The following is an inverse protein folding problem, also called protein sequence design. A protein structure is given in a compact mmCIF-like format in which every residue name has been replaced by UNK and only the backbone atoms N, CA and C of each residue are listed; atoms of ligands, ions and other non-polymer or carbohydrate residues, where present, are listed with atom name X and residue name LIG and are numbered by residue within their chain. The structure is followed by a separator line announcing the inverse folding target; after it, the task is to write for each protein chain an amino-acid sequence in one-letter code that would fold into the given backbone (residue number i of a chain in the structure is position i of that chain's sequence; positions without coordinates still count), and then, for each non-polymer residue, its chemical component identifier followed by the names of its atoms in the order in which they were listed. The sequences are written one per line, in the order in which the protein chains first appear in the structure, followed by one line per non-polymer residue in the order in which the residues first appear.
data_IF_914626969042
#
_entry.id   IF_914626969042
#
_cell.length_a   1.000
_cell.length_b   1.000
_cell.length_c   1.000
_cell.angle_alpha   90.00
_cell.angle_beta   90.00
_cell.angle_gamma   90.00
#
_symmetry.space_group_name_H-M   'P 1'
#
loop_
_entity.id
_entity.type
_entity.pdbx_description
1 polymer ?
#
# COMPACT_ATOMS: atom_id res chain seq x y z
N UNK A 1 32.57 46.65 32.25
CA UNK A 1 31.18 45.85 32.57
C UNK A 1 31.74 44.73 33.83
N UNK A 2 31.39 44.88 34.97
CA UNK A 2 31.57 44.23 36.22
C UNK A 2 31.84 42.52 35.71
N UNK A 3 32.26 41.87 36.28
CA UNK A 3 32.57 40.34 35.97
C UNK A 3 31.24 39.25 36.63
N UNK A 4 30.38 40.12 37.53
CA UNK A 4 29.37 39.39 37.85
C UNK A 4 27.92 40.02 36.89
N UNK A 5 28.36 41.12 35.93
CA UNK A 5 27.18 41.45 34.91
C UNK A 5 27.84 40.31 33.88
N UNK A 6 29.25 40.05 33.40
CA UNK A 6 29.54 38.95 32.53
C UNK A 6 29.03 37.85 32.49
N UNK A 7 29.04 37.67 34.15
CA UNK A 7 28.70 36.04 34.28
C UNK A 7 26.78 35.79 34.75
N UNK A 8 26.07 37.16 35.02
CA UNK A 8 24.87 37.20 35.19
C UNK A 8 24.16 36.95 33.67
N UNK A 9 24.78 37.40 32.68
CA UNK A 9 24.05 37.12 31.09
C UNK A 9 24.54 36.13 30.99
N UNK A 10 25.25 35.79 31.14
CA UNK A 10 26.49 34.04 30.42
C UNK A 10 24.95 33.03 31.25
N UNK A 11 24.55 32.95 32.32
CA UNK A 11 23.76 32.29 33.03
C UNK A 11 22.67 32.57 32.23
N UNK A 12 21.75 33.62 31.91
CA UNK A 12 20.77 33.92 31.41
C UNK A 12 20.14 32.84 30.12
N UNK A 13 21.68 33.51 29.12
CA UNK A 13 21.82 32.79 27.69
C UNK A 13 21.62 30.86 27.87
N UNK A 14 22.53 30.59 28.68
CA UNK A 14 22.34 29.14 29.08
C UNK A 14 20.71 28.41 29.50
N UNK A 15 20.57 29.32 30.63
CA UNK A 15 19.20 28.89 31.19
C UNK A 15 17.70 29.19 29.87
N UNK A 16 18.22 30.35 28.65
CA UNK A 16 17.23 30.22 27.46
C UNK A 16 17.62 29.02 26.82
N UNK A 17 18.88 28.82 26.52
CA UNK A 17 19.01 27.83 25.95
C UNK A 17 18.55 26.61 26.22
N UNK A 18 18.41 26.46 27.24
CA UNK A 18 18.22 24.88 28.20
C UNK A 18 16.49 24.47 28.29
N UNK A 19 16.00 25.96 28.15
CA UNK A 19 14.22 26.14 28.25
C UNK A 19 14.07 25.72 26.60
N UNK A 20 14.47 26.39 26.01
CA UNK A 20 14.24 25.92 24.52
C UNK A 20 14.59 24.13 24.13
N UNK A 21 15.43 24.04 24.86
CA UNK A 21 15.13 22.73 24.43
C UNK A 21 14.46 21.72 25.41
N UNK A 22 14.15 22.43 26.39
CA UNK A 22 12.95 21.89 27.00
C UNK A 22 11.33 21.92 26.60
N UNK A 23 11.28 23.23 25.98
CA UNK A 23 10.31 23.10 25.18
C UNK A 23 10.21 22.37 23.48
N UNK A 24 11.36 22.26 23.36
CA UNK A 24 11.48 21.32 21.78
C UNK A 24 10.85 19.95 22.51
N UNK A 25 11.56 19.41 23.01
CA UNK A 25 11.38 17.90 23.96
C UNK A 25 9.90 17.70 24.07
N UNK A 26 9.41 18.61 25.04
CA UNK A 26 7.91 18.92 25.32
C UNK A 26 7.22 18.73 24.31
N UNK A 27 7.17 19.42 23.46
CA UNK A 27 6.53 19.68 21.94
C UNK A 27 6.77 18.48 21.44
N UNK A 28 8.00 17.92 21.39
CA UNK A 28 8.19 16.44 20.33
C UNK A 28 7.28 15.60 20.95
N UNK A 29 6.96 15.33 22.37
CA UNK A 29 6.09 13.98 22.57
C UNK A 29 4.91 14.66 23.03
N UNK A 30 3.96 16.21 22.85
CA UNK A 30 2.79 16.05 22.83
C UNK A 30 2.35 17.16 21.83
N UNK A 31 2.82 17.18 20.60
CA UNK A 31 2.13 17.02 19.67
C UNK A 31 2.00 16.58 18.88
N UNK A 32 0.07 15.85 18.45
CA UNK A 32 -0.27 15.67 17.37
C UNK A 32 -0.41 17.12 16.35
N UNK A 33 0.98 17.61 16.43
CA UNK A 33 0.75 18.52 15.16
C UNK A 33 0.54 18.19 14.00
N UNK A 34 -0.65 18.41 13.11
CA UNK A 34 -1.41 18.69 11.88
C UNK A 34 0.51 18.85 11.25
N UNK A 35 0.44 17.80 10.50
CA UNK A 35 1.54 17.47 9.77
C UNK A 35 1.26 18.20 8.56
N UNK A 36 2.03 19.97 8.69
CA UNK A 36 1.88 21.03 7.68
C UNK A 36 2.33 20.48 6.23
N UNK A 37 2.46 19.28 6.05
CA UNK A 37 2.46 18.33 4.38
C UNK A 37 1.06 17.19 4.23
N UNK A 38 0.71 16.92 5.11
CA UNK A 38 -0.61 16.12 4.70
C UNK A 38 -1.43 16.99 3.79
N UNK A 39 -2.08 16.37 2.75
CA UNK A 39 -2.65 16.65 1.99
C UNK A 39 -3.76 16.95 3.12
N UNK A 40 -5.00 17.74 2.95
CA UNK A 40 -6.27 18.24 3.35
C UNK A 40 -6.59 16.52 3.24
N UNK A 41 -6.45 15.60 4.27
CA UNK A 41 -7.21 14.45 3.94
C UNK A 41 -8.31 14.26 2.66
N UNK A 42 -7.98 14.03 1.54
CA UNK A 42 -9.47 13.49 0.61
C UNK A 42 -10.47 12.65 1.44
N UNK A 43 -10.70 12.69 2.06
CA UNK A 43 -11.53 11.63 2.85
C UNK A 43 -12.87 11.37 1.38
N UNK A 44 -13.17 10.17 1.50
CA UNK A 44 -14.04 9.86 0.44
C UNK A 44 -15.21 10.74 0.47
N UNK A 45 -15.67 11.33 -0.24
CA UNK A 45 -16.94 12.26 0.06
C UNK A 45 -18.15 11.23 0.17
N UNK A 46 -18.67 11.99 1.25
CA UNK A 46 -19.94 10.92 2.03
C UNK A 46 -20.84 10.89 1.09
N UNK A 47 -21.21 9.37 0.88
CA UNK A 47 -22.05 8.58 -0.29
C UNK A 47 -21.79 8.16 -1.23
N UNK A 48 -20.23 8.35 -1.39
CA UNK A 48 -19.46 7.78 -2.59
C UNK A 48 -19.56 6.02 -2.51
N UNK A 49 -20.33 5.44 -3.46
CA UNK A 49 -20.40 4.31 -3.84
C UNK A 49 -19.12 3.52 -4.59
N UNK A 50 -18.40 2.97 -4.00
CA UNK A 50 -17.33 2.06 -4.44
C UNK A 50 -17.90 1.06 -5.79
N UNK A 51 -17.43 1.37 -7.23
CA UNK A 51 -17.89 0.25 -8.26
C UNK A 51 -16.59 -0.77 -8.24
N UNK A 52 -17.67 -1.77 -8.13
CA UNK A 52 -16.24 -2.83 -8.08
C UNK A 52 -16.53 -3.73 -9.31
N UNK A 53 -15.81 -4.16 -10.46
CA UNK A 53 -15.68 -4.94 -11.89
C UNK A 53 -14.83 -5.98 -12.04
N UNK A 54 -15.93 -7.32 -11.64
CA UNK A 54 -14.91 -8.35 -11.68
C UNK A 54 -15.30 -8.94 -13.11
N UNK A 55 -13.76 -9.62 -13.16
CA UNK A 55 -13.80 -10.11 -14.66
C UNK A 55 -13.21 -11.59 -14.10
N UNK A 56 -13.97 -12.85 -14.56
CA UNK A 56 -13.61 -13.94 -13.88
C UNK A 56 -12.59 -14.63 -14.84
N UNK A 57 -11.27 -15.26 -14.49
CA UNK A 57 -10.78 -15.91 -14.84
C UNK A 57 -10.46 -16.33 -16.35
N UNK A 58 -12.21 -17.49 -16.34
CA UNK A 58 -12.50 -18.30 -18.08
C UNK A 58 -13.70 -17.60 -18.70
N UNK A 59 -13.32 -15.84 -18.68
CA UNK A 59 -14.50 -15.28 -18.96
C UNK A 59 -13.85 -15.56 -20.81
N UNK A 60 -14.80 -15.95 -21.57
CA UNK A 60 -14.92 -16.11 -23.20
C UNK A 60 -14.21 -15.21 -23.90
N UNK A 61 -14.68 -13.77 -23.24
CA UNK A 61 -14.00 -12.61 -23.94
C UNK A 61 -12.78 -12.30 -24.00
N UNK A 62 -11.90 -13.26 -22.55
CA UNK A 62 -10.19 -12.76 -22.92
C UNK A 62 -9.84 -14.05 -23.75
N UNK A 63 -8.26 -13.41 -24.34
CA UNK A 63 -7.57 -14.32 -25.53
C UNK A 63 -7.32 -15.47 -24.79
N UNK A 64 -6.95 -15.64 -23.75
CA UNK A 64 -6.28 -16.63 -23.02
C UNK A 64 -6.99 -17.36 -22.20
N UNK A 65 -8.65 -18.01 -21.74
CA UNK A 65 -8.90 -17.92 -20.55
C UNK A 65 -8.44 -18.87 -19.69
N UNK A 66 -8.44 -18.30 -18.51
CA UNK A 66 -8.12 -19.65 -18.04
C UNK A 66 -9.37 -20.95 -16.69
N UNK A 67 -8.78 -21.84 -16.75
CA UNK A 67 -10.19 -22.34 -15.93
C UNK A 67 -10.28 -21.92 -14.31
N UNK A 68 -11.45 -21.44 -13.73
CA UNK A 68 -11.77 -21.36 -12.70
C UNK A 68 -11.28 -22.65 -11.76
N UNK A 69 -11.55 -24.02 -11.84
CA UNK A 69 -11.29 -24.92 -11.18
C UNK A 69 -9.64 -25.53 -11.15
N UNK A 70 -9.30 -25.55 -9.83
CA UNK A 70 -7.94 -26.66 -9.54
C UNK A 70 -7.99 -27.27 -10.06
N UNK A 71 -6.79 -27.88 -11.04
CA UNK A 71 -6.34 -29.41 -11.38
C UNK A 71 -6.00 -30.08 -9.91
N UNK A 72 -6.77 -31.58 -10.13
CA UNK A 72 -6.32 -32.26 -8.52
C UNK A 72 -5.02 -32.45 -8.21
N UNK A 73 -4.10 -32.27 -8.99
CA UNK A 73 -2.43 -31.84 -8.80
C UNK A 73 -1.84 -31.09 -8.14
N UNK A 74 -3.03 -30.10 -8.04
CA UNK A 74 -2.41 -28.87 -7.25
C UNK A 74 -2.99 -28.79 -5.48
N UNK A 75 -4.15 -29.33 -5.49
CA UNK A 75 -4.77 -29.66 -4.32
C UNK A 75 -3.76 -29.57 -3.05
N UNK A 76 -2.80 -30.67 -3.15
CA UNK A 76 -1.47 -30.72 -2.01
C UNK A 76 -0.79 -29.68 -1.85
N UNK A 77 -0.35 -29.15 -2.82
CA UNK A 77 0.62 -27.97 -2.64
C UNK A 77 0.35 -26.32 -3.80
N UNK A 78 -0.41 -26.07 -2.84
CA UNK A 78 -0.52 -24.52 -3.33
C UNK A 78 0.45 -23.83 -4.06
N UNK A 79 1.62 -23.75 -3.59
CA UNK A 79 3.37 -22.89 -4.66
C UNK A 79 3.17 -23.29 -5.44
N UNK A 80 3.24 -24.94 -6.15
CA UNK A 80 3.47 -25.81 -7.59
C UNK A 80 2.78 -24.86 -8.39
N UNK A 81 1.43 -24.13 -7.73
CA UNK A 81 0.29 -23.80 -8.35
C UNK A 81 0.41 -22.74 -9.65
N UNK A 82 0.89 -21.35 -8.70
CA UNK A 82 0.95 -19.97 -9.15
C UNK A 82 0.94 -19.32 -10.45
N UNK A 83 2.02 -20.18 -11.20
CA UNK A 83 2.62 -20.33 -12.31
C UNK A 83 1.69 -20.83 -13.64
N UNK A 84 1.28 -22.03 -12.87
CA UNK A 84 0.70 -23.38 -13.52
C UNK A 84 -1.06 -23.15 -14.07
N UNK A 85 -1.72 -22.09 -13.04
CA UNK A 85 -2.96 -21.62 -12.35
C UNK A 85 -3.27 -20.50 -14.05
N UNK A 86 -2.39 -19.39 -13.77
CA UNK A 86 -2.55 -17.90 -14.05
C UNK A 86 -0.83 -17.85 -14.68
N UNK A 87 -0.90 -17.39 -15.34
CA UNK A 87 0.77 -16.48 -16.09
C UNK A 87 0.08 -14.99 -16.44
N UNK A 88 1.18 -14.11 -16.28
CA UNK A 88 1.39 -12.57 -15.81
C UNK A 88 0.53 -11.67 -17.02
N UNK A 89 0.27 -12.21 -18.66
CA UNK A 89 -0.38 -11.69 -19.02
C UNK A 89 -1.57 -12.01 -19.42
N UNK A 90 -2.17 -13.30 -18.67
CA UNK A 90 -3.67 -13.48 -18.49
C UNK A 90 -4.09 -12.77 -16.85
N UNK A 91 -3.71 -12.59 -16.19
CA UNK A 91 -3.65 -11.37 -15.33
C UNK A 91 -3.66 -9.97 -15.49
N UNK A 92 -2.84 -9.85 -16.20
CA UNK A 92 -2.86 -8.48 -17.21
C UNK A 92 -4.38 -8.00 -17.89
N UNK A 93 -4.09 -8.95 -18.76
CA UNK A 93 -5.82 -9.15 -19.46
C UNK A 93 -6.56 -8.48 -18.40
N UNK A 94 -6.92 -9.52 -17.90
CA UNK A 94 -8.07 -9.82 -16.72
C UNK A 94 -8.31 -8.42 -16.07
N UNK A 95 -7.02 -7.77 -15.55
CA UNK A 95 -6.80 -6.50 -14.65
C UNK A 95 -7.46 -5.33 -15.81
N UNK A 96 -6.62 -5.08 -17.09
CA UNK A 96 -7.27 -4.20 -17.95
C UNK A 96 -8.47 -4.26 -18.53
N UNK A 97 -9.12 -5.67 -18.59
CA UNK A 97 -10.53 -5.70 -18.80
C UNK A 97 -11.94 -5.54 -17.90
N UNK A 98 -11.12 -5.89 -16.61
CA UNK A 98 -11.42 -4.84 -15.21
C UNK A 98 -11.54 -3.37 -15.43
N UNK A 99 -10.48 -2.83 -15.24
CA UNK A 99 -10.48 -1.60 -15.75
C UNK A 99 -11.62 -0.96 -16.65
N UNK A 100 -11.54 -1.67 -17.76
CA UNK A 100 -12.12 -0.88 -18.93
C UNK A 100 -13.67 -1.41 -18.48
N UNK A 101 -13.99 -2.07 -17.59
CA UNK A 101 -15.57 -2.68 -17.56
C UNK A 101 -16.02 -1.17 -16.56
N UNK A 102 -15.43 -0.61 -15.79
CA UNK A 102 -15.60 0.37 -14.77
C UNK A 102 -15.74 1.61 -15.73
N UNK A 103 -17.82 2.24 -15.98
CA UNK A 103 -17.93 3.28 -16.95
C UNK A 103 -18.32 4.27 -15.88
N UNK A 104 -17.91 4.61 -14.58
CA UNK A 104 -18.22 5.23 -14.07
C UNK A 104 -17.50 6.54 -13.52
N UNK A 105 -18.60 7.51 -13.08
CA UNK A 105 -17.57 8.65 -13.03
C UNK A 105 -16.13 8.64 -12.26
N UNK A 106 -15.90 7.38 -11.47
CA UNK A 106 -14.79 7.00 -10.38
C UNK A 106 -13.90 6.16 -11.10
N UNK A 107 -14.46 5.91 -12.34
CA UNK A 107 -13.27 4.67 -13.05
C UNK A 107 -11.72 5.33 -13.48
N UNK A 108 -10.95 4.76 -13.28
CA UNK A 108 -9.69 5.19 -13.13
C UNK A 108 -9.08 6.12 -14.32
N UNK A 109 -9.65 5.69 -15.67
CA UNK A 109 -9.98 6.67 -16.56
C UNK A 109 -10.64 8.24 -16.98
N UNK A 110 -11.44 8.26 -15.80
CA UNK A 110 -12.22 9.41 -15.52
C UNK A 110 -11.38 10.62 -14.24
N UNK A 111 -10.46 9.87 -13.44
CA UNK A 111 -10.40 10.20 -11.98
C UNK A 111 -9.04 10.73 -12.59
N UNK A 112 -8.31 10.26 -13.40
CA UNK A 112 -6.47 10.20 -13.71
C UNK A 112 -6.41 11.19 -15.16
N UNK A 113 -5.83 12.33 -14.72
CA UNK A 113 -6.10 13.02 -15.78
C UNK A 113 -4.32 13.48 -16.01
N UNK A 114 -3.72 14.03 -17.57
CA UNK A 114 -2.58 13.84 -17.85
C UNK A 114 -1.46 14.91 -16.92
N UNK A 115 -0.56 14.44 -16.41
CA UNK A 115 0.10 15.16 -15.28
C UNK A 115 0.20 14.79 -13.89
N UNK A 116 -1.20 14.23 -13.59
CA UNK A 116 -1.41 13.76 -12.32
C UNK A 116 -0.22 12.97 -11.25
N UNK A 117 -0.20 13.35 -10.06
CA UNK A 117 0.98 12.07 -9.54
C UNK A 117 -0.69 11.24 -8.81
N UNK A 118 -0.55 9.68 -9.44
CA UNK A 118 -0.95 8.66 -9.14
C UNK A 118 -0.39 7.69 -7.65
N UNK A 119 -0.70 7.86 -6.85
CA UNK A 119 -0.69 6.89 -5.51
C UNK A 119 -1.27 5.43 -5.60
N UNK A 120 -1.10 4.42 -6.20
CA UNK A 120 -1.46 3.06 -5.86
C UNK A 120 -1.40 2.61 -4.79
N UNK A 121 -2.11 2.51 -3.86
CA UNK A 121 -2.35 1.56 -2.49
C UNK A 121 -2.51 0.27 -2.44
N UNK A 122 -1.70 -0.71 -2.37
CA UNK A 122 -1.31 -1.89 -2.40
C UNK A 122 -2.90 -2.37 -1.38
N UNK A 123 -3.25 -3.11 -1.30
CA UNK A 123 -4.27 -3.67 0.13
C UNK A 123 -3.50 -4.65 0.56
N UNK A 124 -3.47 -4.40 2.15
CA UNK A 124 -2.84 -5.41 2.79
C UNK A 124 -3.74 -5.66 3.16
N UNK A 125 -4.11 -7.53 3.04
CA UNK A 125 -5.01 -8.55 4.02
C UNK A 125 -4.32 -9.44 4.74
N UNK A 126 -4.91 -9.85 5.87
CA UNK A 126 -4.03 -10.66 6.93
C UNK A 126 -3.63 -11.78 5.55
N UNK A 127 -2.47 -12.55 5.99
CA UNK A 127 -1.70 -13.61 5.05
C UNK A 127 -2.14 -14.88 6.70
N UNK A 128 -2.93 -15.68 6.07
CA UNK A 128 -3.55 -16.61 7.19
C UNK A 128 -2.46 -17.34 7.71
N UNK A 129 -1.97 -17.60 8.92
CA UNK A 129 -0.59 -18.51 9.24
C UNK A 129 -0.96 -20.26 9.79
N UNK A 130 -1.25 -20.65 8.56
CA UNK A 130 -1.81 -22.12 8.40
C UNK A 130 -0.41 -23.21 8.99
N UNK A 131 -1.16 -24.31 9.27
CA UNK A 131 0.23 -25.46 9.74
C UNK A 131 0.17 -25.63 7.43
N UNK A 132 1.26 -25.47 6.99
CA UNK A 132 2.27 -25.69 5.82
C UNK A 132 2.61 -24.14 5.23
N UNK A 133 1.96 -22.97 5.68
CA UNK A 133 2.25 -21.47 4.73
C UNK A 133 4.35 -21.47 5.41
N UNK A 134 4.91 -21.67 4.33
CA UNK A 134 5.78 -22.18 3.95
C UNK A 134 6.05 -20.41 2.94
N UNK A 135 7.05 -19.71 3.64
CA UNK A 135 7.27 -18.20 2.93
C UNK A 135 8.18 -18.74 0.90
N UNK A 136 7.83 -17.82 0.77
CA UNK A 136 8.34 -18.22 -0.84
C UNK A 136 9.60 -18.93 -1.01
N UNK A 137 10.16 -18.80 0.08
CA UNK A 137 11.95 -19.93 0.26
C UNK A 137 11.74 -20.64 1.17
N UNK A 138 10.91 -21.10 1.21
CA UNK A 138 10.83 -22.61 2.63
C UNK A 138 11.08 -22.35 3.84
N UNK A 139 11.38 -21.28 4.23
CA UNK A 139 12.16 -20.83 5.47
C UNK A 139 11.05 -21.28 6.36
N UNK A 140 10.81 -22.47 7.49
CA UNK A 140 10.38 -22.36 8.50
C UNK A 140 10.62 -21.57 9.52
N UNK A 141 11.54 -20.57 9.81
CA UNK A 141 11.75 -19.25 10.65
C UNK A 141 10.81 -18.06 10.21
N UNK A 142 10.54 -17.70 9.04
CA UNK A 142 10.55 -16.12 8.62
C UNK A 142 8.66 -15.83 8.76
N UNK A 143 7.48 -16.94 8.71
CA UNK A 143 6.40 -17.05 9.33
C UNK A 143 6.03 -17.28 10.49
N UNK A 144 7.31 -17.26 11.50
CA UNK A 144 7.51 -16.77 13.06
C UNK A 144 7.90 -15.49 13.07
N UNK A 145 7.51 -14.77 12.26
CA UNK A 145 7.99 -12.96 12.26
C UNK A 145 6.61 -12.13 13.04
N UNK A 146 6.55 -12.71 13.79
CA UNK A 146 5.80 -11.46 14.84
C UNK A 146 4.40 -11.75 15.82
N UNK A 147 4.27 -12.36 15.73
CA UNK A 147 3.03 -12.29 16.30
C UNK A 147 2.27 -14.55 16.89
N UNK A 148 3.39 -14.93 17.45
CA UNK A 148 3.23 -16.39 18.60
C UNK A 148 2.09 -16.91 17.88
N UNK A 149 1.95 -17.28 16.17
CA UNK A 149 0.96 -18.42 15.79
C UNK A 149 -0.56 -17.45 15.73
N UNK A 150 -0.35 -16.19 15.13
CA UNK A 150 -1.35 -15.57 15.11
C UNK A 150 -1.53 -14.85 13.57
N UNK A 151 -1.98 -14.96 13.00
CA UNK A 151 -2.32 -14.53 11.25
C UNK A 151 -1.90 -12.90 11.38
N UNK A 152 -0.70 -13.18 10.35
CA UNK A 152 0.20 -11.85 10.43
C UNK A 152 -0.07 -10.95 9.08
N UNK A 153 -0.49 -9.81 9.19
CA UNK A 153 -0.64 -8.91 8.48
C UNK A 153 0.19 -8.40 7.14
N UNK A 154 0.11 -8.82 6.02
CA UNK A 154 0.80 -9.09 4.97
C UNK A 154 0.55 -8.49 3.73
N UNK A 155 1.75 -7.80 3.23
CA UNK A 155 1.25 -7.50 1.54
C UNK A 155 0.82 -9.01 0.47
N UNK A 156 -0.92 -9.08 0.40
CA UNK A 156 -1.16 -10.11 0.06
C UNK A 156 -1.82 -9.60 -1.65
N UNK A 157 -1.25 -8.97 -1.80
CA UNK A 157 -1.76 -7.86 -3.71
C UNK A 157 -0.78 -8.79 -4.53
N UNK A 158 -1.41 -9.68 -5.34
CA UNK A 158 -0.22 -10.04 -5.93
C UNK A 158 0.19 -8.70 -6.87
N UNK A 159 1.78 -9.35 -6.71
CA UNK A 159 2.57 -7.93 -7.64
C UNK A 159 2.44 -8.08 -8.91
N UNK A 160 1.85 -9.17 -9.65
CA UNK A 160 1.51 -9.40 -11.02
C UNK A 160 0.31 -8.26 -11.30
N UNK A 161 -0.50 -7.66 -10.28
CA UNK A 161 -1.74 -7.00 -10.50
C UNK A 161 -1.48 -5.75 -10.23
N UNK A 162 -0.67 -6.03 -9.35
CA UNK A 162 -0.26 -4.03 -9.37
C UNK A 162 0.59 -3.73 -10.31
N UNK A 163 1.47 -4.62 -11.04
CA UNK A 163 2.05 -4.43 -12.28
C UNK A 163 1.27 -3.77 -13.29
N UNK A 164 0.15 -4.81 -13.66
CA UNK A 164 -0.94 -5.07 -14.64
C UNK A 164 -1.57 -3.61 -14.76
N UNK A 165 -1.58 -2.82 -13.07
CA UNK A 165 -2.12 -1.07 -13.04
C UNK A 165 -1.42 -0.59 -12.99
N UNK A 166 -0.21 -0.27 -12.86
CA UNK A 166 0.93 0.39 -13.45
C UNK A 166 0.97 0.35 -14.62
N UNK A 167 1.28 -0.52 -15.79
CA UNK A 167 1.00 -0.83 -16.96
C UNK A 167 0.30 0.32 -17.79
N UNK A 168 -1.23 0.15 -17.09
CA UNK A 168 -2.71 0.25 -17.73
C UNK A 168 -2.44 1.67 -17.82
N UNK A 169 -1.83 2.20 -16.42
CA UNK A 169 -1.67 3.89 -16.11
C UNK A 169 -0.79 4.62 -16.80
N UNK A 170 0.16 3.60 -17.40
CA UNK A 170 1.39 3.82 -18.28
C UNK A 170 1.30 4.12 -19.95
N UNK A 171 0.25 3.21 -19.70
CA UNK A 171 -0.02 2.52 -21.36
C UNK A 171 -0.67 2.88 -22.24
N UNK A 172 -1.89 3.07 -21.12
CA UNK A 172 -3.45 3.28 -21.92
C UNK A 172 -3.66 4.86 -21.61
N UNK A 173 -3.85 4.95 -19.92
CA UNK A 173 -3.76 6.20 -19.85
C UNK A 173 -2.96 7.23 -19.85
N UNK A 174 -1.72 6.52 -20.54
CA UNK A 174 -0.77 7.46 -20.70
C UNK A 174 0.00 8.35 -20.17
N UNK A 175 -0.45 9.12 -19.04
CA UNK A 175 -0.59 10.21 -18.74
C UNK A 175 -0.15 11.00 -17.44
N UNK A 176 -0.29 9.85 -16.22
CA UNK A 176 0.57 9.90 -14.76
C UNK A 176 1.95 10.48 -15.17
N UNK A 177 1.86 11.76 -14.88
CA UNK A 177 3.56 12.37 -14.25
C UNK A 177 4.32 11.26 -13.53
N UNK A 178 3.75 10.90 -12.46
CA UNK A 178 4.60 10.59 -11.03
C UNK A 178 3.69 8.99 -10.79
N UNK A 179 4.15 8.04 -10.43
CA UNK A 179 3.39 6.99 -9.85
C UNK A 179 4.20 6.82 -8.58
N UNK A 180 3.75 6.57 -7.78
CA UNK A 180 4.10 6.34 -5.81
C UNK A 180 3.24 4.77 -5.33
N UNK A 181 3.61 3.89 -5.56
CA UNK A 181 3.61 2.44 -4.54
C UNK A 181 3.22 2.86 -3.35
N UNK A 182 2.16 3.06 -2.27
CA UNK A 182 2.43 3.38 -1.08
C UNK A 182 2.33 2.14 -0.43
N UNK A 183 3.15 1.75 0.12
CA UNK A 183 3.75 0.25 0.82
C UNK A 183 3.31 0.54 2.11
N UNK A 184 3.04 -0.11 3.03
CA UNK A 184 2.74 -0.42 4.48
C UNK A 184 1.21 -0.35 4.85
N UNK A 185 1.42 -1.28 5.71
CA UNK A 185 -0.02 -0.98 6.88
C UNK A 185 -1.23 0.08 7.35
N UNK A 186 -2.49 -0.39 7.00
CA UNK A 186 -3.07 0.87 7.67
C UNK A 186 -3.64 0.86 8.71
N UNK A 187 -2.44 0.34 9.86
CA UNK A 187 -1.86 0.13 11.00
C UNK A 187 -0.71 1.13 11.84
N UNK A 188 -0.09 1.60 11.19
CA UNK A 188 0.95 1.78 11.18
C UNK A 188 0.92 3.49 11.77
N UNK A 189 -0.57 4.13 11.63
CA UNK A 189 -1.20 5.23 12.28
C UNK A 189 -1.53 5.09 13.40
N UNK A 190 -1.62 4.11 14.01
CA UNK A 190 -1.89 3.97 16.01
C UNK A 190 -0.81 3.47 16.63
N UNK A 191 0.42 4.20 16.05
CA UNK A 191 1.51 4.03 16.59
C UNK A 191 1.70 5.28 17.39
#
# INVERSE_FOLDING_TARGET
MSKIKKRLRSVIVVLGLLSLVVIDLWHTDRTPAVRSFFPEGVVASPGAMSVVSIVASDDADLSNPAPITVSPEYVDDPHSDMNARLNKEQIEEMVYKALNLDQSPRSIREVVQPGDWVVVKPNIVTCPDGEGIHTAYGQKGWSRGTNRGQDHWGQNTDLRVVRAVLKYLIEVDGDASRITIAEGGAEWHKL
#
